data_IF_929165485028
#
_entry.id   IF_929165485028
#
_cell.length_a   1.000
_cell.length_b   1.000
_cell.length_c   1.000
_cell.angle_alpha   90.00
_cell.angle_beta   90.00
_cell.angle_gamma   90.00
#
_symmetry.space_group_name_H-M   'P 1'
#
loop_
_entity.id
_entity.type
_entity.pdbx_description
1 polymer ?
#
# COMPACT_ATOMS: atom_id res chain seq x y z
N UNK A 1 19.58 19.86 55.80
CA UNK A 1 18.38 18.62 56.90
C UNK A 1 18.77 17.35 55.74
N UNK A 2 19.51 16.43 56.96
CA UNK A 2 19.62 15.12 56.12
C UNK A 2 18.35 14.24 55.68
N UNK A 3 18.39 13.55 54.83
CA UNK A 3 18.09 12.09 55.07
C UNK A 3 18.76 11.14 53.88
N UNK A 4 19.73 10.30 54.37
CA UNK A 4 20.18 9.02 53.93
C UNK A 4 19.45 7.70 54.01
N UNK A 5 19.56 6.76 52.88
CA UNK A 5 18.67 5.68 53.21
C UNK A 5 19.26 5.09 52.02
N UNK A 6 19.95 4.12 51.70
CA UNK A 6 20.44 2.71 52.23
C UNK A 6 20.01 1.55 51.39
N UNK A 7 21.06 1.38 50.47
CA UNK A 7 21.30 0.26 49.48
C UNK A 7 20.90 -0.86 50.43
N UNK A 8 20.40 -1.95 49.60
CA UNK A 8 20.16 -3.50 50.05
C UNK A 8 20.85 -4.23 49.11
N UNK A 9 22.10 -4.80 48.65
CA UNK A 9 21.85 -5.87 47.74
C UNK A 9 21.49 -7.05 48.61
N UNK A 10 20.60 -7.74 47.49
CA UNK A 10 20.41 -8.64 47.71
C UNK A 10 21.20 -9.85 46.97
N UNK A 11 22.03 -10.58 47.63
CA UNK A 11 22.96 -11.58 46.65
C UNK A 11 22.48 -13.04 47.19
N UNK A 12 21.71 -13.96 46.00
CA UNK A 12 22.04 -15.12 46.30
C UNK A 12 21.57 -15.82 44.75
N UNK A 13 22.15 -16.30 44.21
CA UNK A 13 22.78 -17.84 44.39
C UNK A 13 22.33 -19.09 43.48
N UNK A 14 23.22 -19.06 42.63
CA UNK A 14 23.58 -20.32 41.81
C UNK A 14 22.73 -21.62 41.97
N UNK A 15 21.95 -22.07 41.35
CA UNK A 15 21.76 -23.97 41.06
C UNK A 15 21.49 -24.08 39.19
N UNK A 16 22.78 -24.75 39.18
CA UNK A 16 23.11 -25.68 37.99
C UNK A 16 22.31 -26.45 37.77
N UNK A 17 21.21 -26.87 37.09
CA UNK A 17 21.16 -28.41 36.63
C UNK A 17 21.33 -28.85 35.46
N UNK A 18 22.64 -29.30 34.79
CA UNK A 18 22.66 -29.93 33.45
C UNK A 18 21.19 -31.08 33.39
N UNK A 19 20.83 -30.93 32.34
CA UNK A 19 19.70 -32.11 31.80
C UNK A 19 20.22 -31.92 30.72
N UNK A 20 21.09 -33.10 30.17
CA UNK A 20 20.71 -33.89 28.83
C UNK A 20 19.60 -34.24 28.21
N UNK A 21 19.48 -33.80 27.22
CA UNK A 21 18.06 -34.09 26.60
C UNK A 21 17.98 -34.64 25.30
N UNK A 22 18.49 -35.32 24.16
CA UNK A 22 18.04 -35.64 22.80
C UNK A 22 18.12 -34.86 22.44
N UNK A 23 18.63 -35.13 21.14
CA UNK A 23 18.59 -34.60 19.44
C UNK A 23 17.51 -35.25 18.81
N UNK A 24 16.54 -34.09 18.56
CA UNK A 24 15.26 -34.86 17.54
C UNK A 24 15.86 -34.18 16.31
N UNK A 25 15.73 -35.21 15.62
CA UNK A 25 16.23 -34.87 14.11
C UNK A 25 15.05 -34.19 13.56
N UNK A 26 14.68 -32.93 13.59
CA UNK A 26 13.95 -32.24 12.43
C UNK A 26 14.46 -32.38 11.56
N UNK A 27 13.33 -33.71 10.89
CA UNK A 27 12.88 -33.61 9.59
C UNK A 27 12.70 -32.38 8.59
N UNK A 28 13.24 -32.33 7.71
CA UNK A 28 12.99 -31.35 6.54
C UNK A 28 11.54 -31.87 5.82
N UNK A 29 10.49 -31.45 6.64
CA UNK A 29 9.38 -31.11 5.17
C UNK A 29 9.75 -30.13 4.23
N UNK A 30 10.40 -30.51 2.95
CA UNK A 30 10.38 -29.66 1.87
C UNK A 30 8.25 -30.00 1.68
N UNK A 31 7.84 -29.09 1.87
CA UNK A 31 6.56 -28.83 1.73
C UNK A 31 6.55 -27.74 0.09
N UNK A 32 6.75 -28.79 -0.92
CA UNK A 32 6.12 -28.55 -2.48
C UNK A 32 5.01 -27.65 -2.81
N UNK A 33 5.03 -27.04 -1.44
CA UNK A 33 3.71 -26.14 -1.56
C UNK A 33 3.61 -25.29 -2.87
N UNK A 34 3.09 -25.84 -4.59
CA UNK A 34 2.49 -25.01 -5.41
C UNK A 34 1.43 -24.58 -5.39
N UNK A 35 1.53 -22.80 -4.51
CA UNK A 35 0.17 -21.94 -4.18
C UNK A 35 0.30 -21.64 -5.70
N UNK A 36 -0.80 -22.39 -6.01
CA UNK A 36 -1.30 -21.72 -7.61
C UNK A 36 -2.67 -20.70 -7.46
N UNK A 37 -1.79 -19.33 -6.18
CA UNK A 37 -2.32 -18.53 -5.99
C UNK A 37 -2.13 -17.38 -7.04
N UNK A 38 -3.92 -17.04 -6.71
CA UNK A 38 -4.34 -15.85 -7.40
C UNK A 38 -3.17 -14.76 -8.04
N UNK A 39 -2.72 -14.89 -9.24
CA UNK A 39 -1.61 -13.63 -10.22
C UNK A 39 -2.02 -12.34 -9.73
N UNK A 40 -2.67 -12.08 -8.72
CA UNK A 40 -2.51 -10.98 -7.75
C UNK A 40 -1.55 -11.12 -6.77
N UNK A 41 -0.72 -9.54 -6.94
CA UNK A 41 0.21 -9.27 -5.32
C UNK A 41 -0.51 -9.15 -4.61
N UNK A 42 0.44 -9.43 -3.41
CA UNK A 42 -0.38 -9.08 -1.82
C UNK A 42 0.17 -7.73 -1.53
N UNK A 43 -1.29 -6.54 -1.65
CA UNK A 43 -1.04 -5.28 -1.75
C UNK A 43 -1.38 -4.73 -0.05
N UNK A 44 -1.53 -5.85 0.87
CA UNK A 44 -1.70 -5.74 2.41
C UNK A 44 -0.79 -4.47 3.04
N UNK A 45 0.77 -4.94 2.88
CA UNK A 45 1.35 -4.14 3.47
C UNK A 45 1.69 -3.02 3.08
N UNK A 46 1.74 -2.66 1.50
CA UNK A 46 1.48 -1.54 0.96
C UNK A 46 0.26 -0.79 1.29
N UNK A 47 -0.92 -1.27 1.13
CA UNK A 47 -2.13 -0.54 1.71
C UNK A 47 -1.86 0.13 3.46
N UNK A 48 -1.10 -0.54 4.02
CA UNK A 48 -1.28 -0.33 5.76
C UNK A 48 -0.23 0.92 5.51
N UNK A 49 1.03 1.16 4.67
CA UNK A 49 2.03 2.22 4.15
C UNK A 49 1.45 3.37 3.95
N UNK A 50 0.28 3.13 2.57
CA UNK A 50 -0.27 4.43 2.50
C UNK A 50 -1.05 4.63 3.99
N UNK A 51 -2.18 4.34 4.64
CA UNK A 51 -2.91 4.49 5.38
C UNK A 51 -2.48 4.86 6.26
N UNK A 52 -1.10 4.69 6.65
CA UNK A 52 0.00 5.41 7.57
C UNK A 52 0.54 6.32 7.52
N UNK A 53 0.60 7.15 6.14
CA UNK A 53 0.91 8.45 5.52
C UNK A 53 2.49 8.00 4.72
N UNK A 54 3.11 6.64 4.71
CA UNK A 54 4.43 6.41 4.76
C UNK A 54 4.27 6.23 3.07
N UNK A 55 4.38 7.42 2.29
CA UNK A 55 4.13 7.10 0.90
C UNK A 55 5.10 6.91 0.11
N UNK A 56 6.81 7.82 0.75
CA UNK A 56 7.80 7.18 0.05
C UNK A 56 8.30 5.87 0.31
N UNK A 57 8.14 5.23 0.84
CA UNK A 57 8.66 3.69 1.50
C UNK A 57 7.30 2.89 0.53
N UNK A 58 5.78 3.19 0.46
CA UNK A 58 5.01 2.97 -0.37
C UNK A 58 5.35 3.02 -1.93
N UNK A 59 5.91 4.00 -2.32
CA UNK A 59 6.77 4.35 -3.43
C UNK A 59 7.75 2.93 -3.70
N UNK A 60 8.97 2.86 -3.35
CA UNK A 60 9.78 2.16 -3.25
C UNK A 60 9.17 0.78 -3.00
N UNK A 61 8.85 0.42 -2.28
CA UNK A 61 7.48 -1.36 -2.07
C UNK A 61 6.86 -1.28 -3.80
N UNK A 62 6.43 -0.50 -4.02
CA UNK A 62 5.72 -0.45 -5.77
C UNK A 62 6.43 -0.71 -6.81
N UNK A 63 7.16 0.37 -6.85
CA UNK A 63 8.36 0.39 -8.20
C UNK A 63 9.29 -1.07 -7.96
N UNK A 64 9.82 -1.85 -6.44
CA UNK A 64 10.15 -3.27 -6.76
C UNK A 64 9.02 -4.05 -7.45
N UNK A 65 8.04 -4.08 -6.87
CA UNK A 65 6.85 -4.75 -7.01
C UNK A 65 6.58 -4.82 -8.85
N UNK A 66 6.71 -3.36 -9.20
CA UNK A 66 6.63 -3.43 -10.57
C UNK A 66 7.82 -3.89 -11.74
N UNK A 67 8.80 -3.98 -11.21
CA UNK A 67 9.77 -4.88 -11.87
C UNK A 67 9.42 -6.34 -12.20
N UNK A 68 8.66 -6.64 -11.41
CA UNK A 68 8.59 -8.23 -11.55
C UNK A 68 7.14 -8.52 -12.75
N UNK A 69 6.15 -7.80 -12.51
CA UNK A 69 5.10 -7.51 -12.85
C UNK A 69 4.73 -5.90 -13.28
N UNK A 70 5.96 -5.15 -14.57
CA UNK A 70 5.50 -4.05 -15.19
C UNK A 70 4.32 -3.40 -15.59
N UNK A 71 2.85 -4.34 -16.12
CA UNK A 71 1.80 -3.97 -16.61
C UNK A 71 1.00 -4.36 -15.90
N UNK A 72 1.03 -4.36 -14.40
CA UNK A 72 -0.59 -4.38 -13.47
C UNK A 72 -0.58 -2.97 -12.93
N UNK A 73 -2.04 -2.38 -13.59
CA UNK A 73 -2.74 -1.71 -13.23
C UNK A 73 -3.00 -1.03 -11.89
N UNK A 74 -2.99 -2.26 -11.19
CA UNK A 74 -2.82 -1.62 -9.50
C UNK A 74 -2.08 -1.55 -9.43
N UNK A 75 -0.50 -1.92 -9.61
CA UNK A 75 0.34 -1.47 -8.80
C UNK A 75 0.39 0.00 -9.02
N UNK A 76 0.25 0.25 -10.53
CA UNK A 76 0.64 1.60 -11.05
C UNK A 76 -0.30 2.38 -10.30
N UNK A 77 -1.75 2.22 -10.08
CA UNK A 77 -2.48 3.05 -9.55
C UNK A 77 -2.13 3.63 -8.40
N UNK A 78 -1.77 2.50 -7.29
CA UNK A 78 -1.34 3.02 -5.36
C UNK A 78 -0.01 3.50 -5.96
N UNK A 79 0.50 2.91 -6.81
CA UNK A 79 2.15 3.93 -7.30
C UNK A 79 1.98 5.30 -7.27
N UNK A 80 0.93 5.83 -8.40
CA UNK A 80 -0.06 7.15 -8.76
C UNK A 80 -0.14 7.47 -7.76
N UNK A 81 -1.32 7.13 -6.80
CA UNK A 81 -1.54 7.58 -5.73
C UNK A 81 -0.37 8.03 -4.22
N UNK A 82 0.24 7.16 -4.07
CA UNK A 82 1.85 7.15 -3.60
C UNK A 82 1.80 8.94 -3.74
N UNK A 83 2.66 8.87 -4.97
CA UNK A 83 3.23 10.15 -5.50
C UNK A 83 2.50 11.32 -5.27
N UNK A 84 1.00 10.86 -6.10
CA UNK A 84 -0.12 12.34 -6.00
C UNK A 84 -0.15 12.54 -4.76
N UNK A 85 0.02 12.09 -3.30
CA UNK A 85 -0.11 12.01 -1.82
C UNK A 85 1.27 12.81 -1.38
N UNK A 86 2.43 12.47 -1.75
CA UNK A 86 3.58 12.77 -1.25
C UNK A 86 4.03 14.58 -2.61
N UNK A 87 3.38 14.76 -3.03
CA UNK A 87 3.20 15.94 -4.03
C UNK A 87 3.84 15.87 -5.30
N UNK A 88 4.42 14.52 -5.91
CA UNK A 88 4.94 14.60 -6.94
C UNK A 88 3.65 14.24 -8.11
N UNK A 89 3.34 15.15 -8.59
CA UNK A 89 1.92 15.16 -9.35
C UNK A 89 2.68 15.03 -10.87
N UNK A 90 3.63 14.82 -11.24
CA UNK A 90 4.43 14.69 -12.43
C UNK A 90 4.45 13.08 -13.04
N UNK A 91 4.69 11.95 -11.59
CA UNK A 91 4.79 11.36 -12.01
C UNK A 91 3.94 10.25 -11.62
N UNK A 92 2.83 11.00 -10.77
CA UNK A 92 1.22 10.11 -10.55
C UNK A 92 0.76 10.42 -11.89
N UNK A 93 0.78 11.73 -12.38
CA UNK A 93 0.25 11.65 -14.15
C UNK A 93 0.52 10.43 -14.89
N UNK A 94 1.47 10.41 -15.02
CA UNK A 94 2.30 9.28 -15.77
C UNK A 94 1.48 8.06 -15.70
N UNK A 95 2.01 7.30 -13.87
CA UNK A 95 1.29 6.37 -13.66
C UNK A 95 -0.35 5.80 -14.15
N UNK A 96 -1.16 6.51 -13.58
CA UNK A 96 -2.12 6.99 -13.91
C UNK A 96 -2.62 6.94 -15.02
N UNK A 97 -1.87 7.32 -16.08
CA UNK A 97 -2.27 7.53 -17.44
C UNK A 97 -1.77 5.89 -17.62
N UNK A 98 -0.39 4.93 -17.56
CA UNK A 98 -0.08 3.98 -17.94
C UNK A 98 -1.05 2.79 -17.06
N UNK A 99 -1.78 3.08 -16.08
CA UNK A 99 -2.41 2.26 -15.54
C UNK A 99 -3.67 2.29 -16.72
N UNK A 100 -4.68 3.43 -16.89
CA UNK A 100 -5.11 3.34 -17.54
C UNK A 100 -5.03 3.18 -19.13
N UNK A 101 -4.49 2.97 -19.49
CA UNK A 101 -3.98 2.49 -20.91
C UNK A 101 -3.82 0.86 -20.72
N UNK A 102 -3.76 0.31 -19.62
CA UNK A 102 -3.52 -1.02 -19.60
C UNK A 102 -5.24 -1.71 -18.80
N UNK A 103 -5.51 -0.72 -18.05
CA UNK A 103 -7.03 -1.15 -17.96
C UNK A 103 -7.91 0.16 -18.02
N UNK A 104 -8.32 0.56 -19.22
CA UNK A 104 -9.58 2.15 -19.40
C UNK A 104 -10.45 1.61 -18.85
N UNK A 105 -11.06 0.86 -18.02
CA UNK A 105 -11.89 0.61 -16.68
C UNK A 105 -11.61 0.93 -15.45
N UNK A 106 -10.32 1.06 -15.52
CA UNK A 106 -9.88 1.04 -13.89
C UNK A 106 -10.67 1.86 -13.11
N UNK A 107 -12.07 1.62 -12.10
CA UNK A 107 -12.20 2.74 -11.20
C UNK A 107 -11.24 3.54 -10.90
N UNK A 108 -10.51 3.23 -9.82
CA UNK A 108 -9.82 3.65 -9.06
C UNK A 108 -8.67 4.45 -9.36
N UNK A 109 -8.56 4.06 -10.59
CA UNK A 109 -6.90 5.54 -11.56
C UNK A 109 -8.21 6.57 -12.00
N UNK A 110 -9.49 6.05 -12.76
CA UNK A 110 -10.29 6.84 -12.95
C UNK A 110 -10.61 8.57 -11.75
N UNK A 111 -10.85 7.71 -10.78
CA UNK A 111 -11.25 8.67 -9.63
C UNK A 111 -10.18 9.29 -8.98
N UNK A 112 -8.92 8.45 -9.05
CA UNK A 112 -7.78 9.10 -8.22
C UNK A 112 -6.86 10.44 -9.63
N UNK A 113 -6.83 9.62 -10.99
CA UNK A 113 -6.34 10.65 -11.47
C UNK A 113 -7.35 12.16 -11.92
N UNK A 114 -8.64 11.50 -11.42
CA UNK A 114 -9.68 12.86 -11.41
C UNK A 114 -9.50 13.71 -10.97
N UNK A 115 -9.27 13.51 -9.32
CA UNK A 115 -8.47 14.25 -7.91
C UNK A 115 -7.49 14.93 -8.37
N UNK A 116 -6.64 14.11 -8.97
CA UNK A 116 -5.08 14.94 -9.57
C UNK A 116 -5.40 16.12 -10.26
N UNK A 117 -6.49 15.98 -10.98
CA UNK A 117 -6.80 16.93 -12.52
C UNK A 117 -7.25 18.48 -11.51
N UNK A 118 -8.23 17.98 -10.38
CA UNK A 118 -8.79 18.85 -9.19
C UNK A 118 -7.88 20.07 -8.60
N UNK A 119 -6.62 19.07 -8.72
CA UNK A 119 -5.84 19.41 -7.22
C UNK A 119 -4.64 20.40 -8.46
N UNK A 120 -4.22 19.88 -10.05
CA UNK A 120 -3.44 20.45 -10.59
C UNK A 120 -4.59 21.50 -11.96
N UNK A 121 -5.54 22.06 -10.92
CA UNK A 121 -6.31 23.16 -11.93
C UNK A 121 -6.87 22.96 -13.62
N UNK A 122 -7.65 21.38 -13.56
CA UNK A 122 -7.33 20.74 -14.73
C UNK A 122 -9.20 20.16 -14.56
N UNK A 123 -10.41 21.12 -13.81
CA UNK A 123 -11.27 20.33 -13.58
C UNK A 123 -12.18 20.08 -14.71
N UNK A 124 -12.17 20.27 -15.88
CA UNK A 124 -12.63 19.96 -17.16
C UNK A 124 -12.43 18.20 -17.30
N UNK A 125 -10.90 18.09 -17.05
CA UNK A 125 -10.69 16.66 -16.93
C UNK A 125 -10.78 16.05 -16.22
N UNK A 126 -10.87 16.37 -15.47
CA UNK A 126 -11.84 15.49 -14.03
C UNK A 126 -13.00 15.49 -13.81
N UNK A 127 -13.62 15.85 -14.81
CA UNK A 127 -15.16 16.07 -15.19
C UNK A 127 -15.47 14.92 -16.31
N UNK A 128 -14.51 15.00 -16.91
CA UNK A 128 -14.35 13.44 -18.20
C UNK A 128 -14.26 12.15 -17.52
N UNK A 129 -13.32 12.46 -17.30
CA UNK A 129 -13.07 10.80 -15.86
C UNK A 129 -14.55 10.39 -14.96
N UNK A 130 -15.14 11.53 -14.56
CA UNK A 130 -16.66 11.03 -13.66
C UNK A 130 -17.46 10.52 -14.57
N UNK A 131 -17.39 11.01 -16.29
CA UNK A 131 -18.34 10.67 -17.21
C UNK A 131 -17.80 9.38 -17.60
N UNK A 132 -16.89 9.07 -17.28
CA UNK A 132 -16.26 7.00 -17.99
C UNK A 132 -16.63 6.41 -16.57
N UNK A 133 -16.20 6.85 -15.71
CA UNK A 133 -16.69 6.26 -13.99
C UNK A 133 -18.77 5.79 -14.40
N UNK A 134 -19.19 6.92 -14.50
CA UNK A 134 -20.71 6.86 -14.71
C UNK A 134 -20.66 5.75 -15.44
N UNK A 135 -20.02 5.53 -16.69
CA UNK A 135 -20.17 4.42 -18.15
C UNK A 135 -19.82 2.76 -17.32
N UNK A 136 -18.56 2.90 -16.56
CA UNK A 136 -17.89 1.70 -15.73
C UNK A 136 -19.14 1.18 -15.18
N UNK A 137 -19.60 1.81 -13.95
CA UNK A 137 -19.87 1.47 -12.61
C UNK A 137 -20.82 2.51 -12.63
N UNK A 138 -21.84 3.28 -12.59
CA UNK A 138 -22.95 3.89 -12.59
C UNK A 138 -22.71 4.90 -11.48
N UNK A 139 -23.85 5.64 -11.36
CA UNK A 139 -23.62 6.76 -10.67
C UNK A 139 -23.65 6.11 -9.25
N UNK A 140 -23.57 5.33 -8.69
CA UNK A 140 -23.74 4.71 -7.58
C UNK A 140 -22.88 3.70 -7.12
N UNK A 141 -21.57 3.70 -7.81
CA UNK A 141 -20.52 3.40 -6.98
C UNK A 141 -19.70 4.35 -6.14
N UNK A 142 -19.12 3.81 -5.63
CA UNK A 142 -18.20 4.61 -4.35
C UNK A 142 -17.37 5.51 -5.62
N UNK A 143 -16.37 5.08 -6.31
CA UNK A 143 -14.84 5.67 -6.85
C UNK A 143 -15.98 7.16 -7.74
N UNK A 144 -17.53 7.04 -8.43
CA UNK A 144 -17.97 8.17 -8.99
C UNK A 144 -18.86 9.17 -8.13
N UNK A 145 -18.88 8.25 -6.54
CA UNK A 145 -19.76 9.55 -5.59
C UNK A 145 -18.15 10.29 -5.03
N UNK A 146 -17.24 9.72 -4.72
CA UNK A 146 -16.20 10.10 -4.33
C UNK A 146 -15.72 11.56 -5.43
N UNK A 147 -15.35 11.06 -6.53
CA UNK A 147 -14.79 12.20 -7.41
C UNK A 147 -16.04 13.45 -7.87
N UNK A 148 -17.25 13.03 -7.96
CA UNK A 148 -18.40 14.27 -8.01
C UNK A 148 -18.74 14.53 -6.89
N UNK A 149 -18.19 14.41 -5.72
CA UNK A 149 -18.43 15.08 -4.34
C UNK A 149 -16.95 16.27 -4.55
N UNK A 150 -16.10 15.52 -4.77
CA UNK A 150 -14.91 16.66 -5.12
C UNK A 150 -14.80 17.78 -6.16
N UNK A 151 -15.67 17.26 -7.10
CA UNK A 151 -15.92 18.64 -8.14
C UNK A 151 -16.54 19.49 -7.59
N UNK A 152 -17.54 19.05 -6.92
CA UNK A 152 -18.56 20.10 -6.38
C UNK A 152 -18.26 20.92 -5.14
N UNK A 153 -17.08 20.92 -4.67
CA UNK A 153 -16.20 21.75 -4.13
C UNK A 153 -15.88 23.20 -4.39
#
# INVERSE_FOLDING_TARGET
MNSKGKIRHFVASLAMTFALGTVSSAALAMGSGSSWGSDTPDLSEVVEMIDSGKYDTAIASLEGMLEDDPKNADLLNYLAYSQRKSGDYDSAAQNYERALMINPEHKGALEYQGELFLQTGKPDMARENLARLEKVCGMDCDEYKELATKISQ
#
